data_IF_395993688894
#
_entry.id   IF_395993688894
#
_cell.length_a   1.000
_cell.length_b   1.000
_cell.length_c   1.000
_cell.angle_alpha   90.00
_cell.angle_beta   90.00
_cell.angle_gamma   90.00
#
_symmetry.space_group_name_H-M   'P 1'
#
loop_
_entity.id
_entity.type
_entity.pdbx_description
1 polymer ?
#
# COMPACT_ATOMS: atom_id res chain seq x y z
N UNK A 1 14.13 -16.72 -9.31
CA UNK A 1 12.87 -15.80 -9.27
C UNK A 1 12.02 -16.37 -8.54
N UNK A 2 11.34 -15.51 -7.39
CA UNK A 2 10.04 -15.64 -6.75
C UNK A 2 8.70 -15.27 -7.30
N UNK A 3 7.90 -16.07 -6.89
CA UNK A 3 6.56 -15.92 -7.14
C UNK A 3 6.28 -14.37 -7.06
N UNK A 4 5.50 -14.04 -8.57
CA UNK A 4 4.98 -12.79 -8.72
C UNK A 4 3.24 -12.98 -8.57
N UNK A 5 2.43 -11.99 -7.58
CA UNK A 5 1.26 -12.13 -7.48
C UNK A 5 0.78 -10.52 -7.52
N UNK A 6 -0.18 -10.39 -8.29
CA UNK A 6 -0.88 -9.12 -8.18
C UNK A 6 -1.98 -9.16 -8.00
N UNK A 7 -2.40 -8.07 -6.94
CA UNK A 7 -3.41 -8.22 -5.96
C UNK A 7 -4.28 -7.04 -6.30
N UNK A 8 -5.73 -7.24 -7.03
CA UNK A 8 -6.94 -6.36 -7.06
C UNK A 8 -8.09 -6.65 -6.57
N UNK A 9 -8.63 -5.54 -6.47
CA UNK A 9 -10.21 -6.02 -5.86
C UNK A 9 -11.22 -4.97 -6.67
N UNK A 10 -11.25 -3.31 -6.72
CA UNK A 10 -12.51 -2.79 -7.50
C UNK A 10 -11.46 -1.33 -8.03
N UNK A 11 -9.95 -1.26 -8.06
CA UNK A 11 -9.63 -0.55 -8.76
C UNK A 11 -9.57 -0.22 -10.46
N UNK A 12 -10.00 0.84 -10.96
CA UNK A 12 -10.32 1.20 -12.00
C UNK A 12 -9.11 1.37 -13.34
N UNK A 13 -7.99 0.97 -13.31
CA UNK A 13 -6.60 0.95 -13.83
C UNK A 13 -6.09 -0.32 -13.45
N UNK A 14 -7.18 -1.50 -12.69
CA UNK A 14 -6.21 -2.84 -12.49
C UNK A 14 -5.79 -4.18 -13.49
N UNK A 15 -7.01 -3.80 -14.50
CA UNK A 15 -6.31 -4.63 -15.22
C UNK A 15 -5.49 -4.15 -16.75
N UNK A 16 -5.24 -3.39 -16.97
CA UNK A 16 -4.05 -2.51 -17.57
C UNK A 16 -2.81 -2.43 -16.83
N UNK A 17 -3.04 -2.06 -15.54
CA UNK A 17 -1.74 -2.48 -14.69
C UNK A 17 -1.33 -4.09 -14.65
N UNK A 18 -2.35 -4.67 -14.68
CA UNK A 18 -2.00 -6.23 -14.56
C UNK A 18 -2.05 -6.68 -16.00
N UNK A 19 -2.34 -6.14 -16.83
CA UNK A 19 -1.77 -6.62 -18.04
C UNK A 19 -0.37 -6.18 -19.01
N UNK A 20 0.21 -5.27 -18.29
CA UNK A 20 1.33 -4.19 -18.36
C UNK A 20 2.57 -5.54 -17.52
N UNK A 21 2.24 -5.27 -16.46
CA UNK A 21 3.06 -6.30 -15.36
C UNK A 21 3.10 -8.21 -16.32
N UNK A 22 2.24 -8.23 -16.29
CA UNK A 22 2.00 -9.76 -17.16
C UNK A 22 3.37 -10.12 -18.55
N UNK A 23 2.83 -8.87 -19.45
CA UNK A 23 3.65 -8.69 -20.63
C UNK A 23 5.23 -8.51 -20.50
N UNK A 24 5.79 -8.12 -19.46
CA UNK A 24 7.28 -7.97 -18.99
C UNK A 24 7.03 -9.12 -17.88
N UNK A 25 6.52 -10.05 -17.44
CA UNK A 25 6.59 -10.92 -16.11
C UNK A 25 5.61 -12.25 -16.59
N UNK A 26 5.53 -12.91 -17.76
CA UNK A 26 4.27 -13.77 -18.09
C UNK A 26 3.72 -15.10 -16.90
N UNK A 27 5.04 -15.24 -16.42
CA UNK A 27 4.48 -16.16 -14.92
C UNK A 27 3.53 -15.59 -13.31
N UNK A 28 3.94 -13.96 -14.00
CA UNK A 28 3.34 -13.20 -12.81
C UNK A 28 1.29 -14.11 -12.86
N UNK A 29 0.81 -14.17 -11.48
CA UNK A 29 -0.47 -14.53 -11.61
C UNK A 29 -1.15 -13.66 -10.57
N UNK A 30 -2.62 -13.58 -10.67
CA UNK A 30 -3.61 -12.68 -9.92
C UNK A 30 -4.48 -13.09 -9.47
N UNK A 31 -4.65 -12.30 -7.80
CA UNK A 31 -5.98 -12.51 -7.41
C UNK A 31 -6.50 -11.29 -7.37
N UNK A 32 -8.06 -11.73 -7.70
CA UNK A 32 -8.95 -10.41 -7.76
C UNK A 32 -10.49 -10.51 -7.11
N UNK A 33 -10.98 -9.77 -6.78
CA UNK A 33 -12.05 -9.36 -5.96
C UNK A 33 -12.25 -10.22 -4.49
N UNK A 34 -11.33 -10.62 -3.95
CA UNK A 34 -11.26 -11.19 -3.03
C UNK A 34 -11.22 -9.72 -1.60
N UNK A 35 -12.52 -9.48 -0.84
CA UNK A 35 -13.13 -8.88 -0.01
C UNK A 35 -12.50 -9.44 1.33
N UNK A 36 -11.24 -7.97 1.75
CA UNK A 36 -10.87 -7.94 2.64
C UNK A 36 -9.32 -8.24 2.80
N UNK A 37 -8.46 -7.41 2.93
CA UNK A 37 -6.76 -7.35 2.93
C UNK A 37 -6.26 -8.40 3.18
N UNK A 38 -6.36 -9.15 4.51
CA UNK A 38 -5.91 -10.27 4.86
C UNK A 38 -5.76 -11.30 4.05
N UNK A 39 -7.37 -11.35 3.77
CA UNK A 39 -8.09 -12.75 2.70
C UNK A 39 -7.29 -12.66 1.24
N UNK A 40 -6.92 -11.72 0.83
CA UNK A 40 -6.77 -10.94 -0.27
C UNK A 40 -5.20 -11.89 -0.43
N UNK A 41 -4.28 -11.35 0.52
CA UNK A 41 -2.73 -11.44 0.59
C UNK A 41 -2.80 -13.53 1.21
N UNK A 42 -3.41 -13.99 2.43
CA UNK A 42 -3.82 -15.31 2.47
C UNK A 42 -3.94 -16.08 1.33
N UNK A 43 -4.62 -15.82 0.52
CA UNK A 43 -4.98 -16.64 -1.22
C UNK A 43 -4.22 -15.84 -2.17
N UNK A 44 -3.16 -15.27 -2.18
CA UNK A 44 -1.89 -15.19 -3.03
C UNK A 44 -1.33 -15.93 -2.43
N UNK A 45 -0.71 -16.44 -1.17
CA UNK A 45 0.07 -17.04 -0.66
C UNK A 45 0.40 -18.22 -0.77
N UNK A 46 -1.26 -18.71 -0.57
CA UNK A 46 -1.54 -20.45 -0.95
C UNK A 46 -1.45 -20.37 -2.78
N UNK A 47 -1.28 -19.29 -3.07
CA UNK A 47 -0.94 -19.18 -5.05
C UNK A 47 0.61 -19.68 -5.40
N UNK A 48 1.23 -19.63 -4.02
CA UNK A 48 3.19 -19.26 -4.49
C UNK A 48 3.05 -20.33 -4.18
N UNK A 49 4.82 -21.05 -4.34
CA UNK A 49 5.65 -21.91 -4.38
C UNK A 49 6.64 -21.89 -3.54
N UNK A 50 7.26 -20.80 -3.87
CA UNK A 50 8.66 -19.82 -3.55
C UNK A 50 8.40 -19.89 -2.18
N UNK A 51 9.67 -19.79 -1.54
CA UNK A 51 9.91 -19.36 0.21
C UNK A 51 9.15 -17.49 0.68
N UNK A 52 9.65 -16.85 -0.49
CA UNK A 52 9.08 -15.85 -0.57
C UNK A 52 7.98 -15.34 -1.75
N UNK A 53 7.44 -14.01 -1.78
CA UNK A 53 6.71 -14.41 -3.31
C UNK A 53 6.32 -12.66 -3.00
N UNK A 54 6.52 -11.75 -4.40
CA UNK A 54 6.37 -10.38 -4.48
C UNK A 54 4.86 -10.45 -4.49
N UNK A 55 4.11 -9.29 -3.84
CA UNK A 55 2.93 -8.90 -4.34
C UNK A 55 3.06 -7.37 -5.05
N UNK A 56 2.23 -6.87 -5.77
CA UNK A 56 1.98 -6.63 -6.16
C UNK A 56 0.35 -5.52 -6.61
N UNK A 57 0.75 -4.62 -5.81
CA UNK A 57 -0.31 -3.66 -5.71
C UNK A 57 -1.32 -3.40 -6.78
N UNK A 58 -2.76 -2.99 -6.92
CA UNK A 58 -3.67 -3.06 -8.47
C UNK A 58 -3.22 -1.61 -8.66
N UNK A 59 -2.57 -0.44 -7.93
CA UNK A 59 -2.84 0.85 -8.82
C UNK A 59 -0.79 1.24 -8.29
N UNK A 60 -0.23 0.24 -8.67
CA UNK A 60 1.32 -0.36 -8.60
C UNK A 60 1.73 0.05 -10.50
N UNK A 61 2.43 0.66 -10.79
CA UNK A 61 2.96 1.10 -12.17
C UNK A 61 4.30 1.17 -11.95
N UNK A 62 4.69 -0.39 -12.34
CA UNK A 62 5.94 -0.87 -12.04
C UNK A 62 7.07 0.17 -13.24
N UNK A 63 8.18 0.33 -12.55
CA UNK A 63 9.33 0.84 -13.41
C UNK A 63 9.47 -0.13 -14.15
N UNK A 64 10.25 0.66 -15.59
CA UNK A 64 10.89 0.03 -16.52
C UNK A 64 12.07 -0.82 -16.31
N UNK A 65 12.95 -0.21 -15.35
CA UNK A 65 14.21 -0.98 -14.52
C UNK A 65 14.04 -1.52 -13.68
N UNK A 66 12.45 -2.21 -12.78
CA UNK A 66 12.40 -2.56 -11.46
C UNK A 66 12.40 -4.42 -12.58
N UNK A 67 13.03 -5.13 -11.64
CA UNK A 67 12.87 -6.80 -12.66
C UNK A 67 12.58 -7.49 -11.54
N UNK A 68 12.55 -7.72 -10.08
CA UNK A 68 12.00 -8.80 -9.45
C UNK A 68 12.90 -10.01 -9.29
N UNK A 69 14.42 -9.38 -9.51
CA UNK A 69 15.29 -10.11 -9.52
C UNK A 69 15.94 -10.31 -7.47
N UNK A 70 15.60 -9.48 -6.94
CA UNK A 70 16.10 -9.43 -5.61
C UNK A 70 16.11 -10.75 -4.56
N UNK A 71 17.58 -11.32 -4.00
CA UNK A 71 17.27 -12.35 -3.34
C UNK A 71 17.48 -11.77 -2.04
N UNK A 72 16.33 -12.72 -1.39
CA UNK A 72 16.54 -12.34 0.34
C UNK A 72 17.36 -13.40 1.06
N UNK A 73 18.35 -12.85 1.84
CA UNK A 73 19.47 -13.25 2.73
C UNK A 73 18.59 -14.21 3.73
N UNK A 74 19.33 -15.32 3.83
CA UNK A 74 18.83 -17.08 4.28
C UNK A 74 17.93 -16.24 5.85
N UNK A 75 19.44 -15.35 6.44
CA UNK A 75 18.63 -14.61 7.99
C UNK A 75 17.49 -13.92 8.19
N UNK A 76 17.32 -13.27 6.99
CA UNK A 76 15.64 -12.28 6.60
C UNK A 76 14.69 -13.04 5.63
N UNK A 77 14.36 -14.50 5.98
CA UNK A 77 13.93 -15.22 5.06
C UNK A 77 12.19 -14.83 6.00
N UNK A 78 12.19 -14.88 6.94
CA UNK A 78 10.93 -14.15 8.02
C UNK A 78 10.60 -12.87 7.63
N UNK A 79 11.54 -12.20 7.38
CA UNK A 79 10.88 -10.53 7.27
C UNK A 79 10.59 -10.12 6.08
N UNK A 80 9.14 -9.11 6.19
CA UNK A 80 8.81 -8.37 5.32
C UNK A 80 9.75 -7.35 4.73
N UNK A 81 9.69 -6.96 2.92
CA UNK A 81 10.53 -6.16 2.78
C UNK A 81 9.71 -5.13 2.00
N UNK A 82 9.91 -3.75 2.06
CA UNK A 82 8.85 -3.05 1.17
C UNK A 82 9.86 -2.40 0.84
N UNK A 83 9.54 -2.27 -1.02
CA UNK A 83 9.93 -1.31 -1.81
C UNK A 83 9.12 0.40 -1.59
N UNK A 84 10.30 1.41 -2.15
CA UNK A 84 9.49 2.38 -1.89
C UNK A 84 8.87 2.65 -2.90
N UNK A 85 8.12 3.52 -3.24
CA UNK A 85 7.17 3.83 -4.10
C UNK A 85 6.46 5.78 -4.09
N UNK A 86 6.84 5.99 -5.18
CA UNK A 86 6.77 7.19 -5.84
C UNK A 86 5.38 8.09 -5.41
N UNK A 87 5.06 8.75 -5.19
CA UNK A 87 3.67 9.54 -4.69
C UNK A 87 3.14 10.32 -6.77
N UNK A 88 2.42 10.09 -7.15
CA UNK A 88 2.28 11.19 -8.42
C UNK A 88 1.96 12.63 -8.32
N UNK A 89 1.64 12.28 -6.67
CA UNK A 89 0.42 14.12 -6.39
C UNK A 89 1.59 14.95 -5.58
N UNK A 90 2.61 14.97 -4.93
CA UNK A 90 3.26 15.25 -4.04
C UNK A 90 5.25 14.78 -4.17
N UNK A 91 5.01 13.71 -4.81
CA UNK A 91 6.69 13.75 -5.26
C UNK A 91 7.11 12.40 -3.74
N UNK A 92 6.71 12.40 -2.78
CA UNK A 92 7.29 11.75 -2.01
C UNK A 92 7.81 10.06 -2.75
N UNK A 93 9.19 9.89 -2.18
CA UNK A 93 9.48 8.36 -2.31
C UNK A 93 9.84 7.89 -0.35
N UNK A 94 8.71 6.61 -0.39
CA UNK A 94 9.08 5.93 1.07
C UNK A 94 8.28 4.58 0.54
N UNK A 95 8.93 3.57 1.63
CA UNK A 95 7.79 2.34 1.42
C UNK A 95 6.41 2.58 2.00
N UNK A 96 5.56 3.05 1.20
CA UNK A 96 4.04 2.81 1.79
C UNK A 96 2.73 1.69 0.60
N UNK A 97 3.80 1.21 -0.58
CA UNK A 97 2.87 0.54 -1.24
C UNK A 97 3.51 -0.18 -2.22
N UNK A 98 2.65 -0.52 -3.04
CA UNK A 98 2.92 -0.78 -4.77
C UNK A 98 3.53 -2.22 -4.86
N UNK A 99 4.76 -2.24 -4.20
CA UNK A 99 5.81 -3.48 -4.51
C UNK A 99 6.26 -4.25 -2.95
N UNK A 100 6.02 -5.65 -2.67
CA UNK A 100 6.52 -6.32 -1.19
C UNK A 100 6.97 -7.37 -1.75
N UNK A 101 7.83 -7.64 -0.41
CA UNK A 101 7.94 -9.46 -1.14
C UNK A 101 8.29 -9.79 0.42
N UNK A 102 7.16 -11.17 0.51
CA UNK A 102 6.79 -11.41 1.57
C UNK A 102 7.53 -13.36 1.99
N UNK A 103 7.36 -13.51 3.32
CA UNK A 103 7.37 -14.32 3.67
C UNK A 103 6.31 -15.37 3.38
N UNK A 104 6.61 -16.78 2.89
CA UNK A 104 4.76 -17.49 2.30
C UNK A 104 4.52 -17.68 3.52
N UNK A 105 4.71 -18.81 4.07
CA UNK A 105 4.09 -19.27 5.25
C UNK A 105 3.54 -18.08 6.55
N UNK A 106 4.61 -17.29 6.46
CA UNK A 106 4.14 -16.61 7.65
C UNK A 106 2.78 -16.11 7.06
N UNK A 107 2.66 -15.06 5.92
CA UNK A 107 1.38 -15.07 5.29
C UNK A 107 0.72 -15.91 5.24
N UNK A 108 0.49 -16.73 5.32
CA UNK A 108 -0.51 -17.87 5.37
C UNK A 108 -1.45 -17.74 6.82
N UNK A 109 0.17 -17.81 7.58
CA UNK A 109 -0.56 -17.99 9.29
C UNK A 109 -1.01 -16.20 9.97
N UNK A 110 -0.78 -15.25 9.08
CA UNK A 110 -0.96 -14.35 9.59
C UNK A 110 -1.71 -13.45 10.39
N UNK A 111 -2.16 -12.81 11.58
CA UNK A 111 -2.35 -12.32 12.64
C UNK A 111 -3.16 -11.45 11.71
N UNK A 112 -4.77 -11.91 11.57
CA UNK A 112 -5.70 -10.63 11.16
C UNK A 112 -6.37 -9.86 11.86
N UNK A 113 -5.54 -10.44 12.83
CA UNK A 113 -6.94 -9.28 14.17
C UNK A 113 -5.88 -7.37 14.06
N UNK A 114 -4.94 -7.87 13.62
CA UNK A 114 -3.77 -6.30 13.61
C UNK A 114 -4.31 -5.77 12.30
N UNK A 115 -4.45 -4.38 12.08
CA UNK A 115 -4.94 -3.55 11.28
C UNK A 115 -4.21 -3.52 9.98
N UNK A 116 -2.50 -3.17 10.36
CA UNK A 116 -1.52 -3.55 9.66
C UNK A 116 -1.38 -4.58 8.52
N UNK A 117 -1.10 -4.64 7.19
CA UNK A 117 -0.71 -5.74 6.45
C UNK A 117 0.65 -6.30 7.07
N UNK A 118 1.39 -5.92 6.82
CA UNK A 118 3.15 -5.98 7.48
C UNK A 118 3.15 -6.39 8.49
N UNK A 119 2.53 -5.96 9.58
CA UNK A 119 2.51 -6.33 11.21
C UNK A 119 1.68 -7.52 11.17
N UNK A 120 1.01 -7.47 10.52
CA UNK A 120 0.18 -9.05 10.59
C UNK A 120 1.04 -10.42 9.67
N UNK A 121 1.99 -9.66 9.22
CA UNK A 121 2.48 -11.01 8.66
C UNK A 121 4.27 -11.79 9.50
N UNK A 122 4.75 -10.27 10.05
CA UNK A 122 6.14 -10.37 10.64
C UNK A 122 6.31 -8.99 11.30
N UNK A 123 6.74 -8.97 12.45
CA UNK A 123 7.46 -7.83 13.32
C UNK A 123 8.82 -7.51 12.61
N UNK A 124 9.17 -8.41 11.54
CA UNK A 124 10.85 -7.90 10.93
C UNK A 124 10.38 -7.23 10.10
N UNK A 125 10.79 -5.96 9.65
CA UNK A 125 10.20 -5.06 8.53
C UNK A 125 11.78 -4.71 7.79
N UNK A 126 11.80 -4.45 6.85
CA UNK A 126 12.97 -3.61 5.91
C UNK A 126 12.14 -2.94 4.56
N UNK A 127 12.71 -1.53 5.13
CA UNK A 127 12.17 -0.66 3.74
C UNK A 127 13.48 -1.14 2.89
N UNK A 128 13.12 -0.75 1.16
CA UNK A 128 14.34 -1.03 0.61
C UNK A 128 14.57 0.08 0.01
N UNK A 129 15.66 0.60 -0.51
CA UNK A 129 16.04 1.72 -0.88
C UNK A 129 15.25 2.10 -2.43
N UNK A 130 15.60 1.11 -3.01
CA UNK A 130 15.37 1.67 -4.78
C UNK A 130 13.46 1.40 -4.81
N UNK A 131 13.44 2.32 -5.58
CA UNK A 131 12.24 2.90 -6.13
C UNK A 131 11.68 2.09 -7.07
N UNK A 132 10.41 0.98 -6.68
CA UNK A 132 9.74 -0.17 -7.88
C UNK A 132 8.95 0.56 -8.67
N UNK A 133 8.10 1.47 -8.12
CA UNK A 133 6.37 1.85 -8.68
C UNK A 133 6.34 3.12 -8.20
N UNK A 134 5.32 3.74 -9.05
CA UNK A 134 4.52 4.57 -8.83
C UNK A 134 3.50 4.63 -8.70
N UNK A 135 2.60 4.79 -7.64
CA UNK A 135 1.35 4.35 -6.98
C UNK A 135 0.31 5.17 -7.59
N UNK A 136 0.11 5.30 -8.56
CA UNK A 136 -1.31 5.47 -9.36
C UNK A 136 -2.91 5.60 -9.16
N UNK A 137 -2.99 5.80 -7.65
CA UNK A 137 -4.18 6.00 -6.90
C UNK A 137 -5.05 7.22 -6.79
N UNK A 138 -4.39 8.19 -7.75
CA UNK A 138 -5.16 9.71 -8.29
C UNK A 138 -6.06 8.90 -9.25
N UNK A 139 -7.18 8.46 -9.62
CA UNK A 139 -8.02 8.05 -10.71
C UNK A 139 -9.36 9.04 -10.49
N UNK A 140 -9.25 9.43 -9.83
CA UNK A 140 -10.79 9.87 -9.42
C UNK A 140 -10.92 10.83 -8.09
N UNK A 141 -11.79 11.78 -8.09
CA UNK A 141 -12.10 12.59 -6.64
C UNK A 141 -11.66 11.41 -5.34
N UNK A 142 -12.61 10.33 -5.31
CA UNK A 142 -12.91 9.72 -4.31
C UNK A 142 -11.95 8.33 -3.82
N UNK A 143 -11.07 8.38 -4.85
CA UNK A 143 -9.89 7.55 -5.33
C UNK A 143 -8.95 8.08 -4.62
N UNK A 144 -8.34 8.78 -4.68
CA UNK A 144 -7.32 10.23 -4.29
C UNK A 144 -7.39 10.40 -3.25
N UNK A 145 -8.83 11.37 -2.67
CA UNK A 145 -8.79 11.44 -1.15
C UNK A 145 -9.12 9.94 -0.22
N UNK A 146 -9.61 8.82 -0.44
CA UNK A 146 -9.35 7.64 -0.14
C UNK A 146 -7.83 7.40 0.09
N UNK A 147 -7.17 7.67 -0.64
CA UNK A 147 -5.38 6.74 -0.75
C UNK A 147 -5.17 8.01 0.38
N UNK A 148 -5.23 9.19 -0.22
CA UNK A 148 -4.25 10.28 0.98
C UNK A 148 -5.37 9.98 2.52
N UNK A 149 -5.81 9.65 3.00
CA UNK A 149 -6.94 9.44 3.73
C UNK A 149 -6.04 8.51 4.57
N UNK A 150 -6.35 7.43 3.81
CA UNK A 150 -6.06 6.03 4.43
C UNK A 150 -4.36 6.34 5.01
N UNK A 151 -3.66 6.90 3.92
CA UNK A 151 -1.98 6.98 4.18
C UNK A 151 -1.87 7.66 5.57
N UNK A 152 -2.32 9.02 5.69
CA UNK A 152 -2.26 10.13 6.83
C UNK A 152 -2.87 9.90 7.82
N UNK A 153 -4.03 8.41 8.04
CA UNK A 153 -4.25 8.34 9.09
C UNK A 153 -3.36 7.21 9.61
N UNK A 154 -2.99 6.34 9.09
CA UNK A 154 -1.93 4.89 9.34
C UNK A 154 -0.76 5.62 9.69
N UNK A 155 -0.06 6.46 9.35
CA UNK A 155 0.89 7.79 9.54
C UNK A 155 1.05 8.23 11.22
N UNK A 156 -0.23 9.30 10.77
CA UNK A 156 -0.61 9.70 12.34
C UNK A 156 -0.89 9.04 13.56
N UNK A 157 -1.50 7.58 13.48
CA UNK A 157 -2.34 7.57 14.57
C UNK A 157 -0.84 6.04 15.20
N UNK A 158 0.18 6.62 14.73
CA UNK A 158 0.97 6.05 15.39
C UNK A 158 1.40 3.88 15.62
N UNK A 159 0.21 3.75 14.61
CA UNK A 159 0.29 2.29 15.01
C UNK A 159 1.30 1.08 14.50
N UNK A 160 1.81 2.08 13.54
CA UNK A 160 3.68 1.41 12.61
C UNK A 160 4.31 0.87 13.80
N UNK A 161 4.81 0.43 14.55
CA UNK A 161 6.03 0.38 15.11
C UNK A 161 7.24 0.58 14.73
N UNK A 162 7.97 1.38 15.15
CA UNK A 162 9.34 2.11 14.75
C UNK A 162 9.10 2.71 13.69
N UNK A 163 8.57 3.73 13.58
CA UNK A 163 8.44 4.68 12.81
C UNK A 163 9.03 5.55 13.17
N UNK A 164 10.16 6.53 12.48
CA UNK A 164 10.93 7.66 13.10
C UNK A 164 9.57 8.80 13.06
N UNK A 165 9.74 9.62 14.81
CA UNK A 165 8.75 10.33 14.67
C UNK A 165 9.23 11.80 13.20
N UNK A 166 10.25 12.58 13.48
CA UNK A 166 10.52 13.39 13.07
C UNK A 166 10.38 13.14 11.25
N UNK A 167 10.87 12.14 10.38
CA UNK A 167 10.35 11.69 9.51
C UNK A 167 9.00 11.44 9.04
N UNK A 168 8.34 10.98 9.81
CA UNK A 168 6.70 10.94 9.84
C UNK A 168 5.65 12.38 9.44
N UNK A 169 6.10 12.96 10.26
CA UNK A 169 5.88 14.27 10.62
C UNK A 169 6.31 15.08 9.38
N UNK A 170 7.30 14.79 8.95
CA UNK A 170 7.72 15.67 7.54
C UNK A 170 7.41 14.89 6.49
N UNK A 171 6.52 14.14 6.19
CA UNK A 171 5.53 13.65 4.96
C UNK A 171 4.65 13.57 5.47
N UNK A 172 3.95 13.75 6.75
CA UNK A 172 2.62 13.86 7.42
C UNK A 172 2.44 15.53 6.52
N UNK A 173 3.39 16.63 6.83
CA UNK A 173 3.41 18.18 6.39
C UNK A 173 3.46 17.88 4.82
N UNK A 174 4.16 17.76 4.15
CA UNK A 174 4.34 17.25 2.68
C UNK A 174 2.81 16.71 2.17
N UNK A 175 2.21 15.73 2.62
CA UNK A 175 1.14 15.49 2.17
C UNK A 175 -0.78 16.08 2.29
N UNK A 176 0.02 17.26 3.37
CA UNK A 176 -0.97 18.11 3.92
C UNK A 176 -0.67 19.38 3.17
N UNK A 177 0.47 19.62 2.43
CA UNK A 177 0.46 20.64 1.58
C UNK A 177 0.96 20.94 0.42
N UNK A 178 1.24 20.09 -0.03
CA UNK A 178 2.30 19.73 -1.74
C UNK A 178 1.45 19.00 -2.59
N UNK A 179 0.87 19.60 -4.01
CA UNK A 179 0.39 18.66 -5.07
C UNK A 179 -0.92 19.26 -5.03
N UNK A 180 -1.27 20.81 -4.67
CA UNK A 180 -2.84 21.28 -5.02
C UNK A 180 -2.92 21.59 -6.56
N UNK A 181 -2.35 21.92 -7.43
CA UNK A 181 -1.89 21.73 -8.97
C UNK A 181 -2.39 20.38 -9.99
N UNK A 182 -1.95 19.03 -8.85
CA UNK A 182 -1.80 18.34 -9.92
C UNK A 182 -2.78 17.78 -10.23
N UNK A 183 -3.22 16.86 -10.90
CA UNK A 183 -4.71 16.26 -11.00
C UNK A 183 -5.30 15.76 -9.57
N UNK A 184 -6.49 15.95 -9.49
CA UNK A 184 -7.15 15.52 -8.53
C UNK A 184 -6.28 16.16 -7.06
N UNK A 185 -5.10 16.85 -6.90
CA UNK A 185 -4.86 17.05 -6.03
C UNK A 185 -5.18 18.14 -4.64
N UNK A 186 -6.17 18.54 -4.95
CA UNK A 186 -7.00 19.11 -4.02
C UNK A 186 -7.64 18.29 -3.09
N UNK A 187 -8.38 17.14 -3.91
CA UNK A 187 -8.74 15.91 -2.92
C UNK A 187 -7.72 14.94 -2.24
N UNK A 188 -6.40 14.98 -2.45
CA UNK A 188 -5.82 14.87 -2.13
C UNK A 188 -4.98 15.30 -0.91
N UNK A 189 -4.81 16.75 -0.57
CA UNK A 189 -4.80 17.80 0.54
C UNK A 189 -5.87 17.30 1.74
N UNK A 190 -7.39 17.15 0.85
CA UNK A 190 -8.49 16.95 1.69
C UNK A 190 -8.67 15.98 2.78
N UNK A 191 -8.08 14.72 1.61
CA UNK A 191 -7.78 13.31 2.50
C UNK A 191 -6.84 13.30 3.11
N UNK A 192 -5.87 14.09 3.55
CA UNK A 192 -4.72 13.70 3.55
C UNK A 192 -4.54 14.85 5.18
N UNK A 193 -5.63 16.08 5.56
CA UNK A 193 -5.91 16.88 6.40
C UNK A 193 -6.73 15.92 7.09
N UNK A 194 -7.77 15.55 6.90
CA UNK A 194 -9.00 14.53 7.28
C UNK A 194 -8.43 13.44 8.03
N UNK A 195 -7.29 12.29 7.47
CA UNK A 195 -6.53 11.30 7.47
C UNK A 195 -6.01 11.64 8.97
N UNK A 196 -5.25 12.62 8.82
CA UNK A 196 -4.41 13.52 9.74
C UNK A 196 -5.14 13.53 11.30
N UNK A 197 -6.01 14.32 11.13
CA UNK A 197 -6.97 14.52 12.26
C UNK A 197 -8.03 13.20 12.70
N UNK A 198 -7.79 12.28 11.60
CA UNK A 198 -8.36 10.71 12.44
C UNK A 198 -7.80 10.27 12.68
N UNK A 199 -5.97 9.84 12.79
CA UNK A 199 -5.01 8.92 13.28
C UNK A 199 -4.82 9.19 14.38
N UNK A 200 -5.07 11.23 14.73
CA UNK A 200 -4.60 11.85 15.70
C UNK A 200 -5.56 11.58 16.92
N UNK A 201 -6.65 11.29 16.84
CA UNK A 201 -8.20 11.36 17.14
C UNK A 201 -8.07 10.50 18.77
N UNK A 202 -7.86 10.71 19.91
CA UNK A 202 -8.18 9.77 21.19
C UNK A 202 -9.11 8.39 20.82
N UNK A 203 -8.78 7.46 20.69
CA UNK A 203 -10.09 6.11 20.75
C UNK A 203 -10.49 5.99 19.10
N UNK A 204 -10.07 6.61 18.43
CA UNK A 204 -10.52 6.22 16.72
C UNK A 204 -9.89 4.83 16.76
N UNK A 205 -10.91 4.35 15.95
CA UNK A 205 -10.87 2.87 15.54
C UNK A 205 -10.25 2.86 14.17
N UNK A 206 -8.85 2.82 13.88
CA UNK A 206 -7.85 2.93 12.95
C UNK A 206 -8.58 1.39 12.01
N UNK A 207 -9.07 0.50 11.88
CA UNK A 207 -9.30 -0.38 11.47
C UNK A 207 -10.78 -0.17 10.09
N UNK A 208 -11.34 1.27 10.79
CA UNK A 208 -12.20 1.93 9.28
C UNK A 208 -11.50 1.92 8.15
N UNK A 209 -10.12 2.86 8.47
CA UNK A 209 -9.63 2.64 7.30
C UNK A 209 -9.56 1.39 5.82
N UNK A 210 -10.16 0.65 6.55
CA UNK A 210 -10.40 -0.59 5.59
C UNK A 210 -11.55 -1.02 4.89
N UNK A 211 -12.00 -0.23 5.36
CA UNK A 211 -13.89 -0.31 5.25
C UNK A 211 -14.23 0.99 3.89
N UNK A 212 -14.40 0.34 2.67
CA UNK A 212 -14.59 1.42 1.82
C UNK A 212 -15.91 1.98 1.79
N UNK A 213 -17.02 1.38 2.40
CA UNK A 213 -18.53 2.05 2.35
C UNK A 213 -18.21 2.88 3.25
N UNK A 214 -17.71 2.78 4.60
CA UNK A 214 -17.63 3.77 5.76
C UNK A 214 -16.40 5.44 4.78
N UNK A 215 -15.48 4.74 4.17
CA UNK A 215 -14.80 5.97 3.95
C UNK A 215 -15.38 6.95 2.47
N UNK A 216 -16.34 6.02 2.21
CA UNK A 216 -17.32 6.70 1.22
C UNK A 216 -18.63 7.72 1.64
N UNK A 217 -18.96 7.81 2.88
CA UNK A 217 -19.80 8.32 3.51
C UNK A 217 -19.39 9.58 4.33
N UNK A 218 -17.88 8.95 4.59
CA UNK A 218 -16.51 10.23 5.37
C UNK A 218 -16.50 11.18 3.90
N UNK A 219 -16.26 10.50 2.78
CA UNK A 219 -15.77 11.36 1.38
C UNK A 219 -17.01 12.15 1.55
N UNK A 220 -18.27 11.53 0.88
CA UNK A 220 -19.80 12.54 0.52
C UNK A 220 -19.97 13.21 1.75
N UNK A 221 -19.30 13.93 2.95
CA UNK A 221 -20.01 14.46 4.05
C UNK A 221 -18.93 15.43 3.81
N UNK A 222 -17.69 15.34 3.65
CA UNK A 222 -17.14 16.08 3.44
C UNK A 222 -17.14 17.51 2.45
N UNK A 223 -16.91 18.62 2.94
CA UNK A 223 -17.12 19.93 2.04
C UNK A 223 -16.24 20.11 1.13
N UNK A 224 -15.67 20.24 -0.39
CA UNK A 224 -14.46 20.50 -0.92
C UNK A 224 -14.60 21.99 -1.55
#
# INVERSE_FOLDING_TARGET
MYDIVFISYQEPNADENYAALKARFPMAKRVHGVKGIHQAHIKAAKKCFTKMFWIVDADALILDDFNFDYKVPEHQLDHVHVWRAKNPINGLKYGYGGVKLFPRQLTVKMDTTKPDMTTSISEHFIAMDDVANTTAFNTSPFETWKGAFRECAKLSSKTITRQNNEETEKRLEIWCTVGKTRPYGLYALAGAISGRKFGMASGSNIALINDFDWLKDQFDAASF
#
